data_IF_353228558438
#
_entry.id   IF_353228558438
#
_cell.length_a   1.000
_cell.length_b   1.000
_cell.length_c   1.000
_cell.angle_alpha   90.00
_cell.angle_beta   90.00
_cell.angle_gamma   90.00
#
_symmetry.space_group_name_H-M   'P 1'
#
loop_
_entity.id
_entity.type
_entity.pdbx_description
1 polymer ?
#
# COMPACT_ATOMS: atom_id res chain seq x y z
N UNK A 1 -9.82 -9.94 -20.98
CA UNK A 1 -9.79 -8.99 -19.61
C UNK A 1 -10.12 -9.59 -18.43
N UNK A 2 -11.44 -10.70 -18.40
CA UNK A 2 -11.84 -11.01 -17.06
C UNK A 2 -10.45 -11.89 -16.02
N UNK A 3 -9.76 -12.59 -16.92
CA UNK A 3 -8.89 -12.99 -16.53
C UNK A 3 -7.84 -12.69 -15.29
N UNK A 4 -7.32 -11.25 -15.57
CA UNK A 4 -6.84 -10.06 -15.11
C UNK A 4 -7.55 -9.28 -13.41
N UNK A 5 -8.69 -9.42 -13.57
CA UNK A 5 -9.48 -9.31 -12.92
C UNK A 5 -9.97 -10.29 -11.71
N UNK A 6 -9.72 -11.06 -12.19
CA UNK A 6 -9.92 -12.59 -11.41
C UNK A 6 -9.05 -12.91 -10.26
N UNK A 7 -7.71 -12.71 -10.97
CA UNK A 7 -6.65 -12.41 -10.13
C UNK A 7 -6.32 -11.86 -8.44
N UNK A 8 -6.07 -12.05 -7.75
CA UNK A 8 -5.90 -10.62 -6.46
C UNK A 8 -5.30 -9.94 -6.40
N UNK A 9 -4.17 -10.12 -7.58
CA UNK A 9 -3.23 -8.72 -7.90
C UNK A 9 -4.25 -7.15 -8.73
N UNK A 10 -5.38 -8.34 -9.94
CA UNK A 10 -5.99 -7.60 -10.39
C UNK A 10 -7.18 -7.11 -9.85
N UNK A 11 -7.65 -7.65 -8.91
CA UNK A 11 -8.97 -7.39 -8.07
C UNK A 11 -8.54 -6.22 -7.38
N UNK A 12 -7.23 -6.17 -6.61
CA UNK A 12 -6.72 -5.07 -5.41
C UNK A 12 -6.23 -3.60 -6.39
N UNK A 13 -5.51 -4.07 -7.70
CA UNK A 13 -5.70 -2.83 -8.58
C UNK A 13 -7.14 -2.30 -8.80
N UNK A 14 -7.94 -3.48 -8.92
CA UNK A 14 -9.14 -3.07 -9.40
C UNK A 14 -10.14 -1.91 -8.14
N UNK A 15 -10.26 -2.24 -7.30
CA UNK A 15 -10.13 -1.98 -6.07
C UNK A 15 -9.68 0.07 -6.03
N UNK A 16 -8.13 -0.13 -6.14
CA UNK A 16 -7.35 1.28 -5.98
C UNK A 16 -7.57 2.11 -7.06
N UNK A 17 -8.63 1.21 -8.65
CA UNK A 17 -8.77 2.42 -9.26
C UNK A 17 -9.80 3.00 -8.50
N UNK A 18 -10.86 2.53 -8.23
CA UNK A 18 -12.13 2.86 -7.80
C UNK A 18 -12.07 3.85 -6.52
N UNK A 19 -10.94 3.57 -5.78
CA UNK A 19 -11.07 4.82 -4.42
C UNK A 19 -10.55 5.96 -5.08
N UNK A 20 -9.49 5.74 -6.07
CA UNK A 20 -8.61 7.41 -6.34
C UNK A 20 -9.24 7.68 -8.25
N UNK A 21 -10.56 7.10 -8.21
CA UNK A 21 -11.44 7.92 -9.03
C UNK A 21 -10.54 7.50 -10.67
N UNK A 22 -9.95 6.67 -10.96
CA UNK A 22 -9.30 6.16 -12.17
C UNK A 22 -9.67 5.22 -13.31
N UNK A 23 -10.13 5.35 -14.31
CA UNK A 23 -10.79 4.26 -15.04
C UNK A 23 -10.28 3.06 -14.96
N UNK A 24 -10.92 1.84 -14.17
CA UNK A 24 -10.38 0.59 -14.60
C UNK A 24 -9.94 0.15 -16.13
N UNK A 25 -8.37 0.07 -16.03
CA UNK A 25 -7.48 0.24 -17.39
C UNK A 25 -8.12 -1.15 -18.47
N UNK A 26 -8.46 -1.40 -19.52
CA UNK A 26 -8.55 -2.55 -19.69
C UNK A 26 -7.51 -3.44 -20.04
N UNK A 27 -6.07 -2.91 -20.60
CA UNK A 27 -4.88 -3.02 -19.71
C UNK A 27 -4.45 -2.91 -19.39
N UNK A 28 -3.41 -3.48 -18.23
CA UNK A 28 -2.45 -2.69 -17.58
C UNK A 28 -1.28 -2.05 -18.74
N UNK A 29 -1.03 -1.95 -19.88
CA UNK A 29 -0.61 -0.87 -20.83
C UNK A 29 -1.11 0.57 -21.42
N UNK A 30 -2.07 0.68 -21.20
CA UNK A 30 -3.33 1.59 -21.06
C UNK A 30 -3.19 2.60 -19.88
N UNK A 31 -2.42 2.31 -19.16
CA UNK A 31 -2.03 3.13 -17.68
C UNK A 31 -0.70 4.02 -18.55
N UNK A 32 -0.66 4.78 -17.78
CA UNK A 32 0.62 6.09 -18.57
C UNK A 32 1.43 5.53 -17.09
N UNK A 33 2.57 5.99 -17.16
CA UNK A 33 3.47 5.67 -16.34
C UNK A 33 3.44 6.89 -14.67
N UNK A 34 3.10 7.67 -14.98
CA UNK A 34 2.19 8.28 -13.76
C UNK A 34 1.18 7.95 -12.95
N UNK A 35 0.34 7.14 -13.69
CA UNK A 35 -0.90 6.38 -12.94
C UNK A 35 -0.16 5.11 -12.38
N UNK A 36 0.47 4.31 -13.11
CA UNK A 36 1.57 3.09 -12.77
C UNK A 36 1.94 3.29 -10.96
N UNK A 37 3.13 4.71 -11.08
CA UNK A 37 3.39 5.37 -10.16
C UNK A 37 2.68 5.51 -9.26
N UNK A 38 1.60 6.41 -9.42
CA UNK A 38 0.74 6.86 -7.91
C UNK A 38 -0.09 5.48 -8.02
N UNK A 39 -0.79 4.43 -8.45
CA UNK A 39 -1.35 3.14 -7.85
C UNK A 39 -0.01 2.39 -7.05
N UNK A 40 0.56 2.09 -7.30
CA UNK A 40 1.45 1.41 -6.76
C UNK A 40 1.74 2.20 -5.52
N UNK A 41 2.21 3.45 -5.41
CA UNK A 41 2.40 4.70 -4.00
C UNK A 41 1.22 4.31 -3.01
N UNK A 42 -0.05 4.22 -3.69
CA UNK A 42 -1.36 3.71 -2.65
C UNK A 42 -1.09 2.61 -1.99
N UNK A 43 -0.94 1.68 -3.17
CA UNK A 43 -0.77 0.44 -2.52
C UNK A 43 0.23 0.00 -1.27
N UNK A 44 1.31 1.21 -1.57
CA UNK A 44 2.39 0.53 -0.61
C UNK A 44 1.47 1.40 0.77
N UNK A 45 1.04 2.66 0.71
CA UNK A 45 0.75 2.88 2.08
C UNK A 45 -0.99 1.78 2.53
N UNK A 46 -1.40 1.62 1.56
CA UNK A 46 -2.76 1.20 2.46
C UNK A 46 -1.80 -0.57 2.63
N UNK A 47 -0.70 -0.89 2.36
CA UNK A 47 -0.56 -2.38 2.99
C UNK A 47 0.32 -1.75 4.24
N UNK A 48 0.96 -0.51 4.29
CA UNK A 48 1.36 -0.02 5.38
C UNK A 48 0.75 0.09 6.53
N UNK A 49 -0.84 0.74 6.63
CA UNK A 49 -1.60 0.95 7.23
C UNK A 49 -2.64 -0.14 7.60
N UNK A 50 -2.47 -1.44 7.10
CA UNK A 50 -2.96 -2.75 7.33
C UNK A 50 -1.93 -3.75 8.35
N UNK A 51 -0.79 -2.85 7.75
CA UNK A 51 0.48 -3.54 8.79
C UNK A 51 0.46 -2.87 10.14
N UNK A 52 0.25 -1.62 10.11
CA UNK A 52 0.25 -1.30 11.35
C UNK A 52 -1.05 -1.25 12.30
N UNK A 53 -1.93 -1.21 12.07
CA UNK A 53 -3.03 -1.99 12.26
C UNK A 53 -3.29 -3.15 13.18
N UNK A 54 -2.63 -4.54 12.44
CA UNK A 54 -2.28 -5.38 12.92
C UNK A 54 -1.02 -5.64 13.95
N UNK A 55 -0.45 -4.64 13.79
CA UNK A 55 0.58 -4.65 15.12
C UNK A 55 -0.11 -3.91 15.95
N UNK A 56 -1.21 -3.16 15.97
CA UNK A 56 -1.65 -2.61 17.18
C UNK A 56 -2.77 -3.86 17.68
N UNK A 57 -3.32 -4.91 17.30
CA UNK A 57 -3.98 -5.76 17.42
C UNK A 57 -3.45 -6.97 18.13
N UNK A 58 -2.59 -7.44 17.81
CA UNK A 58 -1.55 -7.81 18.45
C UNK A 58 -0.49 -7.56 19.83
N UNK A 59 -0.71 -8.05 20.96
CA UNK A 59 0.19 -7.78 21.65
C UNK A 59 1.98 -7.55 21.32
N UNK A 60 1.78 -6.63 20.19
CA UNK A 60 3.66 -6.45 19.77
C UNK A 60 4.29 -5.23 20.83
N UNK A 61 5.62 -5.95 21.44
CA UNK A 61 6.10 -4.98 22.16
C UNK A 61 6.95 -4.31 21.06
N UNK A 62 6.74 -3.26 20.39
CA UNK A 62 7.63 -2.39 19.92
C UNK A 62 8.43 -1.71 21.23
N UNK A 63 9.80 -2.21 20.31
CA UNK A 63 11.43 -1.89 21.27
C UNK A 63 11.62 -0.46 20.26
N UNK A 64 11.31 0.99 21.23
CA UNK A 64 11.80 2.06 20.40
C UNK A 64 13.02 2.11 21.20
N UNK A 65 14.42 2.57 20.61
CA UNK A 65 15.48 3.19 21.11
C UNK A 65 15.53 4.10 21.05
N UNK A 66 15.32 4.94 22.56
CA UNK A 66 15.56 6.60 22.13
C UNK A 66 17.50 6.45 22.56
N UNK A 67 18.05 6.99 21.51
CA UNK A 67 19.27 7.57 22.21
C UNK A 67 18.91 8.60 23.14
N UNK A 68 19.35 8.11 24.56
CA UNK A 68 19.57 8.45 25.42
C UNK A 68 21.13 9.35 25.18
N UNK A 69 21.50 10.72 25.14
CA UNK A 69 22.75 11.43 25.17
C UNK A 69 22.69 11.57 26.56
N UNK A 70 23.96 10.78 26.54
CA UNK A 70 24.25 10.83 27.68
C UNK A 70 25.20 12.00 27.86
N UNK A 71 24.78 13.21 28.87
CA UNK A 71 25.25 14.51 29.09
C UNK A 71 26.77 13.67 29.44
N UNK A 72 27.79 14.31 29.30
CA UNK A 72 29.34 14.25 29.43
C UNK A 72 29.33 15.06 30.04
N UNK A 73 29.16 15.62 31.22
CA UNK A 73 30.36 17.04 31.91
C UNK A 73 31.95 16.88 31.59
#
# INVERSE_FOLDING_TARGET
>A
MDRFVESPEGQELAVLCLDYGYKLADRPADLTRPQVSFLVAALVDRLEKEAAVRSEEAGVNRIIFTDDDVDTE
#
